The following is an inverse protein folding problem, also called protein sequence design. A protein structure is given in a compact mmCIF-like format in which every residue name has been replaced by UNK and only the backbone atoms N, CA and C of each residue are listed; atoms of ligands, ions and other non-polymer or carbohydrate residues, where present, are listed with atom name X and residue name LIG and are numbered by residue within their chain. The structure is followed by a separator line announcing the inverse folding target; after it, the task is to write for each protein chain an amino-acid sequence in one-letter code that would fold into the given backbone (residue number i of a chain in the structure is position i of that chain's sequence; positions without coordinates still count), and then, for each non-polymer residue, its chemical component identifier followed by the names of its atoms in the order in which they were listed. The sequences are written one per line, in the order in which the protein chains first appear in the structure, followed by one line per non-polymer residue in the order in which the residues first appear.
data_IF_275684293435
#
_entry.id   IF_275684293435
#
_cell.length_a   1.000
_cell.length_b   1.000
_cell.length_c   1.000
_cell.angle_alpha   90.00
_cell.angle_beta   90.00
_cell.angle_gamma   90.00
#
_symmetry.space_group_name_H-M   'P 1'
#
loop_
_entity.id
_entity.type
_entity.pdbx_description
1 polymer ?
#
# COMPACT_ATOMS: atom_id res chain seq x y z
N UNK A 1 11.52 -59.32 3.38
CA UNK A 1 10.79 -58.63 3.49
C UNK A 1 11.07 -57.02 2.07
N UNK A 2 10.53 -57.03 1.23
CA UNK A 2 10.66 -56.98 0.02
C UNK A 2 11.32 -55.54 -0.43
N UNK A 3 12.10 -55.49 -1.03
CA UNK A 3 13.35 -54.61 -2.18
C UNK A 3 12.30 -54.34 -3.21
N UNK A 4 12.33 -53.05 -4.04
CA UNK A 4 11.95 -52.34 -5.15
C UNK A 4 11.95 -53.44 -6.42
N UNK A 5 11.01 -53.20 -7.23
CA UNK A 5 11.69 -52.76 -8.75
C UNK A 5 10.78 -51.59 -9.05
N UNK A 6 11.34 -50.50 -10.07
CA UNK A 6 11.57 -49.62 -10.99
C UNK A 6 10.53 -49.82 -12.22
N UNK A 7 10.07 -48.64 -12.25
CA UNK A 7 9.14 -49.16 -13.91
C UNK A 7 8.96 -47.29 -14.53
N UNK A 8 10.14 -47.12 -15.12
CA UNK A 8 9.13 -46.74 -15.98
C UNK A 8 8.83 -45.28 -17.02
N UNK A 9 9.59 -44.74 -17.28
CA UNK A 9 9.20 -43.48 -18.27
C UNK A 9 8.61 -43.56 -18.77
N UNK A 10 7.37 -42.89 -19.15
CA UNK A 10 6.31 -42.75 -19.67
C UNK A 10 6.44 -40.89 -20.50
N UNK A 11 7.26 -40.93 -21.29
CA UNK A 11 7.44 -39.47 -22.14
C UNK A 11 5.60 -39.21 -22.43
N UNK A 12 5.22 -38.03 -22.40
CA UNK A 12 4.10 -37.56 -23.28
C UNK A 12 3.27 -36.70 -22.54
N UNK A 13 4.24 -35.43 -22.33
CA UNK A 13 3.06 -34.29 -23.00
C UNK A 13 2.05 -33.81 -21.79
N UNK A 14 2.79 -32.53 -21.05
CA UNK A 14 2.07 -31.41 -20.61
C UNK A 14 3.19 -30.48 -19.99
N UNK A 15 3.94 -29.73 -20.76
CA UNK A 15 4.65 -28.25 -21.03
C UNK A 15 3.14 -27.31 -20.78
N UNK A 16 2.53 -27.36 -20.05
CA UNK A 16 1.52 -26.28 -19.81
C UNK A 16 2.09 -25.20 -19.33
N UNK A 17 2.46 -24.27 -19.89
CA UNK A 17 3.37 -22.86 -19.58
C UNK A 17 2.75 -22.67 -18.08
N UNK A 18 4.14 -22.34 -17.07
CA UNK A 18 4.43 -21.26 -16.38
C UNK A 18 4.22 -19.89 -16.81
N UNK A 19 3.61 -19.35 -17.77
CA UNK A 19 3.19 -18.31 -18.31
C UNK A 19 2.91 -17.50 -17.37
N UNK A 20 2.87 -17.20 -16.05
CA UNK A 20 3.24 -16.29 -14.96
C UNK A 20 2.08 -15.03 -15.81
N UNK A 21 0.63 -14.67 -15.65
CA UNK A 21 -0.24 -13.90 -16.20
C UNK A 21 0.80 -12.44 -15.29
N UNK A 22 1.83 -11.84 -16.20
CA UNK A 22 1.96 -10.22 -15.34
C UNK A 22 0.94 -9.88 -15.50
N UNK A 23 0.47 -9.11 -14.74
CA UNK A 23 -0.87 -8.58 -14.17
C UNK A 23 -0.25 -6.86 -14.68
N UNK A 24 -0.58 -6.93 -15.81
CA UNK A 24 0.04 -5.94 -16.77
C UNK A 24 -0.44 -4.38 -16.06
N UNK A 25 -1.78 -4.35 -15.32
CA UNK A 25 -2.49 -3.59 -14.47
C UNK A 25 -1.74 -3.14 -12.96
N UNK A 26 -1.49 -4.14 -12.62
CA UNK A 26 -0.29 -3.74 -11.28
C UNK A 26 1.50 -3.22 -11.95
N UNK A 27 1.53 -3.37 -13.10
CA UNK A 27 3.08 -3.39 -13.39
C UNK A 27 2.93 -1.73 -14.23
N UNK A 28 2.11 -1.56 -14.87
CA UNK A 28 1.59 -0.52 -15.53
C UNK A 28 1.39 0.74 -13.99
N UNK A 29 0.86 0.19 -12.87
CA UNK A 29 0.34 1.12 -11.92
C UNK A 29 1.42 1.21 -11.12
N UNK A 30 2.57 0.17 -10.50
CA UNK A 30 4.16 0.33 -10.34
C UNK A 30 5.30 1.19 -11.49
N UNK A 31 4.71 0.49 -11.96
CA UNK A 31 5.51 1.95 -13.17
C UNK A 31 5.07 3.54 -12.88
N UNK A 32 3.85 3.89 -13.09
CA UNK A 32 3.18 5.10 -12.85
C UNK A 32 3.56 5.95 -11.55
N UNK A 33 3.66 4.85 -10.76
CA UNK A 33 4.11 5.33 -8.88
C UNK A 33 5.56 5.40 -9.08
N UNK A 34 6.70 4.70 -9.54
CA UNK A 34 8.05 4.76 -9.66
C UNK A 34 8.22 6.17 -10.64
N UNK A 35 7.46 6.44 -11.83
CA UNK A 35 7.80 7.67 -12.26
C UNK A 35 7.54 9.12 -11.34
N UNK A 36 6.43 8.90 -10.51
CA UNK A 36 6.11 9.51 -9.96
C UNK A 36 6.82 10.01 -8.59
N UNK A 37 7.31 8.79 -8.20
CA UNK A 37 8.68 9.17 -7.07
C UNK A 37 9.67 9.65 -7.87
N UNK A 38 10.35 9.16 -8.85
CA UNK A 38 11.42 9.32 -9.92
C UNK A 38 11.04 10.91 -9.68
N UNK A 39 10.45 11.67 -10.13
CA UNK A 39 9.69 12.64 -10.54
C UNK A 39 9.79 13.16 -8.75
N UNK A 40 9.48 13.35 -7.66
CA UNK A 40 9.49 13.63 -6.71
C UNK A 40 10.71 13.56 -5.99
N UNK A 41 12.05 12.73 -5.96
CA UNK A 41 13.17 12.48 -6.00
C UNK A 41 14.02 13.67 -6.96
N UNK A 42 13.49 13.89 -8.02
CA UNK A 42 14.61 14.99 -8.82
C UNK A 42 13.86 16.53 -8.05
N UNK A 43 13.03 16.25 -7.46
CA UNK A 43 12.16 17.82 -7.18
C UNK A 43 13.24 17.84 -5.81
N UNK A 44 13.00 16.79 -5.16
CA UNK A 44 13.70 17.03 -3.65
C UNK A 44 15.52 16.84 -3.77
N UNK A 45 15.83 16.53 -4.71
CA UNK A 45 17.62 16.84 -5.40
C UNK A 45 17.69 18.41 -5.54
N UNK A 46 16.77 18.70 -6.35
CA UNK A 46 16.52 20.25 -7.01
C UNK A 46 16.98 21.10 -5.66
N UNK A 47 15.87 20.84 -4.92
CA UNK A 47 15.58 21.84 -3.62
C UNK A 47 17.08 21.51 -2.55
N UNK A 48 17.33 20.74 -2.86
CA UNK A 48 18.71 20.12 -1.88
C UNK A 48 19.60 21.09 -2.55
N UNK A 49 20.19 20.73 -3.68
CA UNK A 49 21.12 21.14 -4.92
C UNK A 49 20.49 22.99 -4.69
N UNK A 50 19.91 23.48 -4.76
CA UNK A 50 19.38 24.30 -4.66
C UNK A 50 19.60 25.67 -3.36
N UNK A 51 19.36 25.16 -2.35
CA UNK A 51 19.76 24.90 -0.82
C UNK A 51 20.89 25.32 -0.86
N UNK A 52 22.14 24.08 -1.16
CA UNK A 52 23.10 23.97 -0.92
C UNK A 52 24.16 25.18 -1.24
N UNK A 53 23.79 25.45 -3.02
CA UNK A 53 24.54 26.44 -3.92
C UNK A 53 23.78 27.51 -3.62
N UNK A 54 22.95 28.38 -2.96
CA UNK A 54 22.42 29.36 -2.98
C UNK A 54 22.37 29.95 -2.32
N UNK A 55 21.53 29.07 -0.53
CA UNK A 55 21.32 29.45 0.75
C UNK A 55 22.61 29.57 1.43
N UNK A 56 23.24 28.39 1.41
CA UNK A 56 24.44 27.88 2.29
C UNK A 56 25.50 28.68 2.37
N UNK A 57 26.02 29.50 1.11
CA UNK A 57 27.06 30.46 1.01
C UNK A 57 27.04 31.72 1.63
N UNK A 58 25.59 32.11 1.63
CA UNK A 58 24.94 33.03 1.85
C UNK A 58 25.12 32.83 3.75
N UNK A 59 24.30 32.34 4.79
CA UNK A 59 24.14 31.96 5.60
C UNK A 59 25.56 31.31 6.29
N UNK A 60 26.71 31.09 5.48
CA UNK A 60 28.02 30.72 5.91
C UNK A 60 28.73 31.93 5.89
N UNK A 61 28.61 32.66 4.76
CA UNK A 61 29.32 34.42 5.19
C UNK A 61 28.62 35.50 6.19
N UNK A 62 27.36 35.10 6.50
CA UNK A 62 26.71 35.68 7.33
C UNK A 62 27.15 35.11 8.95
N UNK A 63 27.23 33.93 8.92
CA UNK A 63 27.43 33.52 10.25
C UNK A 63 29.29 34.13 10.39
N UNK A 64 30.09 34.12 9.54
CA UNK A 64 31.61 34.68 9.70
C UNK A 64 31.09 36.06 9.77
N UNK A 65 30.35 36.42 9.03
CA UNK A 65 30.10 38.19 9.03
C UNK A 65 30.05 38.52 10.52
N UNK A 66 28.83 37.30 11.50
CA UNK A 66 28.68 37.44 12.68
C UNK A 66 29.52 37.02 13.61
N UNK A 67 30.83 36.08 13.14
CA UNK A 67 31.92 36.27 13.96
C UNK A 67 32.56 36.95 14.35
N UNK A 68 32.90 38.52 13.32
CA UNK A 68 33.43 39.29 13.37
C UNK A 68 33.03 40.27 14.15
N UNK A 69 32.01 40.55 14.29
CA UNK A 69 31.04 41.57 15.44
C UNK A 69 31.13 41.57 16.52
N UNK A 70 30.95 42.97 17.64
CA UNK A 70 31.43 43.51 18.44
C UNK A 70 29.77 42.93 19.44
N UNK A 71 30.20 42.40 20.81
CA UNK A 71 28.81 41.68 21.39
C UNK A 71 27.51 42.87 21.41
N UNK A 72 27.93 44.17 21.29
CA UNK A 72 27.08 45.16 21.24
C UNK A 72 26.30 45.08 19.96
N UNK A 73 26.84 45.08 18.66
CA UNK A 73 26.11 44.51 17.65
C UNK A 73 25.43 43.43 17.31
N UNK A 74 25.78 42.12 17.98
CA UNK A 74 25.35 41.06 18.03
C UNK A 74 23.90 41.35 18.55
N UNK A 75 24.03 41.57 19.64
CA UNK A 75 22.79 42.39 20.80
C UNK A 75 21.30 43.14 20.16
N UNK A 76 21.95 44.21 19.19
CA UNK A 76 20.97 44.97 18.71
C UNK A 76 21.00 44.56 16.90
N UNK A 77 21.61 43.25 16.59
CA UNK A 77 20.85 42.21 14.94
C UNK A 77 20.15 41.21 15.90
N UNK A 78 20.29 40.68 17.22
CA UNK A 78 19.64 39.66 17.96
C UNK A 78 18.31 40.21 18.06
N UNK A 79 17.62 41.82 18.60
CA UNK A 79 16.62 42.42 18.84
C UNK A 79 15.94 42.91 17.59
N UNK A 80 16.47 42.83 16.58
CA UNK A 80 16.33 43.42 15.07
C UNK A 80 15.39 41.89 14.33
N UNK A 81 16.25 40.54 14.43
CA UNK A 81 15.93 39.40 14.00
C UNK A 81 15.25 38.73 14.74
N UNK A 82 14.79 38.17 16.03
CA UNK A 82 14.30 37.90 17.01
C UNK A 82 12.96 37.74 16.91
N UNK A 83 12.08 38.40 16.74
CA UNK A 83 10.61 39.11 16.67
C UNK A 83 10.16 38.25 15.03
N UNK A 84 11.13 38.06 14.14
CA UNK A 84 10.62 37.37 12.65
C UNK A 84 11.14 36.23 12.65
N UNK A 85 12.12 35.59 13.63
CA UNK A 85 12.80 34.39 14.05
C UNK A 85 11.14 33.50 14.74
N UNK A 86 11.00 34.35 15.83
CA UNK A 86 10.15 33.90 16.20
C UNK A 86 8.57 33.30 15.89
N UNK A 87 8.27 34.43 15.08
CA UNK A 87 6.73 34.43 14.11
C UNK A 87 6.98 33.10 13.09
N UNK A 88 8.30 32.75 12.68
CA UNK A 88 8.90 31.61 11.85
C UNK A 88 8.41 30.24 12.36
N UNK A 89 9.10 30.36 13.47
CA UNK A 89 8.59 29.15 14.17
C UNK A 89 7.49 28.74 14.80
N UNK A 90 6.37 29.61 15.14
CA UNK A 90 5.24 29.91 15.52
C UNK A 90 4.77 29.62 14.60
N UNK A 91 4.62 29.65 13.63
CA UNK A 91 4.01 29.10 12.31
C UNK A 91 4.12 27.84 11.60
N UNK A 92 5.19 27.28 11.85
CA UNK A 92 5.69 26.22 11.28
C UNK A 92 5.03 25.49 12.31
N UNK A 93 4.69 25.75 13.89
CA UNK A 93 5.03 24.89 14.82
C UNK A 93 3.02 24.57 14.26
N UNK A 94 2.51 25.93 14.00
CA UNK A 94 0.72 25.16 13.98
C UNK A 94 0.50 24.77 12.66
N UNK A 95 1.22 25.32 11.13
CA UNK A 95 1.21 24.10 10.44
C UNK A 95 1.40 22.68 10.50
N UNK A 96 2.45 22.08 11.60
CA UNK A 96 2.95 20.86 11.87
C UNK A 96 1.87 20.26 12.57
N UNK A 97 1.27 21.12 13.64
CA UNK A 97 0.12 21.05 14.24
C UNK A 97 -1.04 20.20 13.81
N UNK A 98 -1.34 21.25 12.26
CA UNK A 98 -2.45 21.22 11.67
C UNK A 98 -2.60 20.03 10.64
N UNK A 99 -1.27 19.75 10.03
CA UNK A 99 -1.26 18.49 9.26
C UNK A 99 -1.11 17.60 10.04
N UNK A 100 -0.63 17.50 11.39
CA UNK A 100 -0.58 16.14 12.55
C UNK A 100 -2.09 15.68 12.49
N UNK A 101 -2.96 16.88 12.73
CA UNK A 101 -4.22 16.32 12.78
C UNK A 101 -5.14 16.06 11.78
N UNK A 102 -4.51 16.29 10.67
CA UNK A 102 -5.58 15.82 9.30
C UNK A 102 -4.37 14.71 9.11
N UNK A 103 -3.66 14.20 9.54
CA UNK A 103 -3.66 12.99 9.50
C UNK A 103 -2.12 12.55 8.20
N UNK A 104 -1.40 13.49 7.90
CA UNK A 104 -0.41 13.14 7.73
C UNK A 104 0.98 13.37 8.72
N UNK A 105 1.65 12.16 8.63
CA UNK A 105 2.73 12.01 10.06
C UNK A 105 4.11 12.28 8.99
N UNK A 106 4.45 11.70 8.08
CA UNK A 106 5.56 12.08 7.09
C UNK A 106 5.77 13.41 6.81
N UNK A 107 4.52 14.71 6.94
CA UNK A 107 4.68 15.70 6.52
C UNK A 107 5.00 16.75 7.63
N UNK A 108 4.62 16.43 8.74
CA UNK A 108 4.90 17.12 10.16
C UNK A 108 6.44 16.30 10.93
N UNK A 109 6.98 15.13 10.21
CA UNK A 109 8.05 14.96 10.87
C UNK A 109 9.56 15.32 9.55
N UNK A 110 8.97 16.17 8.83
CA UNK A 110 9.68 17.20 7.54
C UNK A 110 10.09 18.22 8.32
N UNK A 111 8.61 18.99 8.71
CA UNK A 111 8.81 19.90 9.25
C UNK A 111 9.79 20.90 10.54
N UNK A 112 9.76 19.28 11.60
CA UNK A 112 10.60 19.05 12.89
C UNK A 112 12.20 19.22 12.04
N UNK A 113 12.19 18.32 10.89
CA UNK A 113 13.73 18.54 10.68
C UNK A 113 14.33 19.88 9.90
N UNK A 114 13.56 20.55 9.37
CA UNK A 114 13.75 22.08 9.25
C UNK A 114 13.80 23.12 10.17
N UNK A 115 13.22 22.63 10.72
CA UNK A 115 13.19 23.46 12.29
C UNK A 115 14.50 23.43 12.97
N UNK A 116 14.48 22.13 13.23
CA UNK A 116 16.12 21.38 13.78
C UNK A 116 17.43 22.12 13.37
N UNK A 117 17.37 22.18 11.99
CA UNK A 117 18.34 22.34 10.97
C UNK A 117 18.92 23.94 10.76
N UNK A 118 17.62 24.67 10.74
CA UNK A 118 17.29 26.06 11.45
C UNK A 118 18.45 26.63 12.82
N UNK A 119 17.89 25.99 13.53
CA UNK A 119 18.19 26.06 14.85
C UNK A 119 19.28 25.85 15.53
N UNK A 120 20.25 24.97 14.84
CA UNK A 120 21.64 23.91 14.82
C UNK A 120 22.27 25.31 14.37
N UNK A 121 21.73 25.65 13.20
CA UNK A 121 22.63 26.70 12.86
C UNK A 121 23.35 27.99 12.52
N UNK A 122 22.08 28.34 13.21
CA UNK A 122 22.72 29.52 14.15
C UNK A 122 22.84 29.95 15.19
N UNK A 123 23.78 28.97 15.63
CA UNK A 123 24.07 28.44 17.42
C UNK A 123 23.75 29.64 18.23
N UNK A 124 22.34 28.97 18.78
CA UNK A 124 22.00 30.14 19.90
C UNK A 124 22.52 29.65 21.15
N UNK A 125 23.40 30.97 21.80
CA UNK A 125 24.29 31.19 23.17
C UNK A 125 23.02 31.03 23.93
N UNK A 126 23.58 30.91 25.09
CA UNK A 126 23.02 30.45 26.88
C UNK A 126 22.08 31.91 27.30
N UNK A 127 22.19 33.16 26.41
CA UNK A 127 21.07 33.89 26.93
C UNK A 127 19.62 33.59 26.17
N UNK A 128 19.66 32.97 24.76
CA UNK A 128 17.88 32.65 24.87
C UNK A 128 17.61 31.54 25.85
N UNK A 129 18.33 30.57 26.00
CA UNK A 129 18.03 29.88 27.36
C UNK A 129 17.55 30.12 28.52
N UNK A 130 18.18 31.57 28.53
CA UNK A 130 17.38 32.40 29.88
C UNK A 130 15.89 32.43 29.98
N UNK A 131 16.39 33.29 28.59
CA UNK A 131 14.74 34.01 28.09
C UNK A 131 13.35 33.62 27.53
N UNK A 132 13.86 32.02 27.39
CA UNK A 132 12.42 30.98 26.60
C UNK A 132 12.32 29.78 27.85
N UNK A 133 12.86 29.48 28.76
CA UNK A 133 12.57 28.65 29.65
C UNK A 133 11.47 27.72 30.61
N UNK A 134 10.32 28.60 29.53
CA UNK A 134 8.83 27.40 29.74
C UNK A 134 8.39 26.85 28.46
N UNK A 135 8.49 26.91 27.41
CA UNK A 135 8.24 26.44 26.32
C UNK A 135 8.93 25.24 25.19
N UNK A 136 10.00 26.01 25.47
CA UNK A 136 11.58 25.30 25.08
C UNK A 136 11.65 24.42 25.90
N UNK A 137 11.81 24.35 27.23
CA UNK A 137 11.96 23.50 28.04
C UNK A 137 10.92 22.48 28.21
N UNK A 138 9.84 22.35 28.19
CA UNK A 138 9.14 21.18 27.89
C UNK A 138 9.09 20.74 26.30
N UNK A 139 9.06 21.21 25.30
CA UNK A 139 9.74 20.36 24.14
C UNK A 139 11.08 20.18 24.31
N UNK A 140 12.32 20.61 25.27
CA UNK A 140 13.51 20.00 25.65
C UNK A 140 13.35 18.88 26.34
N UNK A 141 12.55 18.90 27.55
CA UNK A 141 12.39 17.71 28.51
C UNK A 141 12.12 16.10 27.65
N UNK A 142 10.75 16.73 26.54
CA UNK A 142 10.27 15.39 26.00
C UNK A 142 11.46 15.33 24.63
N UNK A 143 12.03 16.11 24.01
CA UNK A 143 13.19 15.64 23.38
C UNK A 143 14.28 15.43 24.17
N UNK A 144 14.71 15.48 24.89
CA UNK A 144 15.82 14.91 25.74
C UNK A 144 15.18 13.33 26.69
N UNK A 145 14.23 13.42 26.51
CA UNK A 145 13.27 12.13 26.99
C UNK A 145 13.61 10.80 25.95
N UNK A 146 13.48 11.25 24.69
CA UNK A 146 13.00 10.57 23.58
C UNK A 146 14.87 10.13 23.12
N UNK A 147 15.50 11.27 23.16
CA UNK A 147 16.79 11.17 22.10
C UNK A 147 18.11 10.93 23.23
N UNK A 148 18.54 10.95 24.27
CA UNK A 148 19.73 10.81 25.55
C UNK A 148 19.43 9.10 25.53
N UNK A 149 20.37 8.14 25.77
CA UNK A 149 20.45 6.92 26.23
C UNK A 149 20.82 7.00 27.91
N UNK A 150 21.65 8.00 28.11
CA UNK A 150 21.72 8.25 29.56
C UNK A 150 20.42 9.26 30.30
N UNK A 151 19.79 9.63 29.73
CA UNK A 151 18.20 10.13 30.36
C UNK A 151 16.99 9.47 29.62
N UNK A 152 17.32 8.21 28.82
CA UNK A 152 15.99 7.40 28.93
C UNK A 152 15.29 7.52 30.09
N UNK A 153 14.04 7.32 30.53
CA UNK A 153 13.50 7.64 31.62
C UNK A 153 14.08 5.83 31.44
N UNK A 154 14.82 5.86 33.11
CA UNK A 154 14.75 4.21 33.88
C UNK A 154 13.84 3.68 33.89
N UNK A 155 12.15 3.89 33.89
CA UNK A 155 11.15 3.45 33.52
C UNK A 155 10.57 3.51 32.45
N UNK A 156 10.29 2.32 32.01
CA UNK A 156 9.32 2.11 30.45
C UNK A 156 8.69 3.05 30.42
N UNK A 157 7.43 2.89 29.14
CA UNK A 157 6.25 4.02 28.52
C UNK A 157 5.38 3.07 29.66
N UNK A 158 4.22 4.03 30.13
CA UNK A 158 2.91 3.69 30.86
C UNK A 158 2.50 2.72 30.28
N UNK A 159 2.12 2.02 29.13
CA UNK A 159 1.71 1.16 28.38
C UNK A 159 3.01 -0.36 28.67
N UNK A 160 4.05 0.15 28.57
CA UNK A 160 5.30 -0.92 28.50
C UNK A 160 5.46 -1.34 30.62
N UNK A 161 5.55 -0.32 30.86
CA UNK A 161 5.17 -0.40 32.41
C UNK A 161 3.69 -1.19 33.02
N UNK A 162 2.61 -0.79 32.18
CA UNK A 162 1.68 -1.99 32.65
C UNK A 162 1.89 -3.23 32.33
N UNK A 163 2.32 -3.72 30.74
CA UNK A 163 2.71 -4.64 29.92
C UNK A 163 3.96 -5.65 30.95
N UNK A 164 4.92 -4.59 31.60
CA UNK A 164 5.58 -5.24 32.66
C UNK A 164 4.78 -6.39 34.06
N UNK A 165 3.82 -5.29 34.79
CA UNK A 165 3.00 -5.41 35.42
C UNK A 165 1.92 -6.75 35.26
N UNK A 166 1.54 -6.80 33.82
CA UNK A 166 0.65 -7.59 33.40
C UNK A 166 1.36 -9.36 33.10
N UNK A 167 2.69 -9.17 32.82
CA UNK A 167 3.62 -9.98 32.33
C UNK A 167 3.79 -11.05 34.17
N UNK A 168 3.80 -10.07 34.92
CA UNK A 168 4.31 -10.39 36.04
C UNK A 168 5.53 -10.22 36.71
N UNK A 169 6.20 -9.37 36.04
CA UNK A 169 7.23 -8.85 36.55
C UNK A 169 7.57 -7.77 37.19
N UNK A 170 6.59 -6.87 37.06
CA UNK A 170 6.45 -5.63 38.05
C UNK A 170 5.42 -5.94 39.25
N UNK A 171 4.80 -5.62 40.36
CA UNK A 171 3.83 -6.13 41.49
C UNK A 171 3.03 -4.91 40.88
N UNK A 172 1.69 -5.32 41.47
CA UNK A 172 0.54 -3.85 41.14
C UNK A 172 0.98 -2.67 41.81
N UNK A 173 1.96 -2.98 43.31
CA UNK A 173 2.63 -1.92 43.74
C UNK A 173 3.65 -0.94 43.18
N UNK A 174 4.40 -1.60 42.35
CA UNK A 174 5.36 -0.87 41.49
C UNK A 174 4.90 -0.67 40.10
N UNK A 175 3.82 -0.66 39.46
CA UNK A 175 3.44 0.00 38.53
C UNK A 175 2.27 1.25 39.05
N UNK A 176 1.40 0.95 40.04
CA UNK A 176 1.04 2.25 40.69
C UNK A 176 2.49 3.30 41.61
N UNK A 177 2.91 3.38 42.39
CA UNK A 177 4.27 3.98 42.37
C UNK A 177 4.91 4.70 41.52
N UNK A 178 5.28 3.86 40.27
CA UNK A 178 5.11 4.71 38.62
C UNK A 178 4.38 5.98 38.38
N UNK A 179 2.99 5.03 38.34
CA UNK A 179 1.89 6.05 37.87
C UNK A 179 2.03 7.38 38.99
N UNK A 180 2.47 7.16 40.27
CA UNK A 180 2.40 8.37 41.29
C UNK A 180 3.81 9.48 40.48
N UNK A 181 5.05 8.59 40.60
CA UNK A 181 6.58 9.28 40.34
C UNK A 181 6.45 9.56 39.29
N UNK A 182 6.10 8.54 38.44
CA UNK A 182 6.35 9.30 37.02
C UNK A 182 5.40 10.39 36.32
N UNK A 183 4.09 9.80 36.44
CA UNK A 183 2.92 10.68 35.74
C UNK A 183 2.26 11.79 36.73
N UNK A 184 2.88 11.52 38.03
CA UNK A 184 2.13 12.74 38.98
C UNK A 184 0.92 12.54 39.37
N UNK A 185 0.64 11.39 39.50
CA UNK A 185 -0.85 11.02 39.90
C UNK A 185 -0.97 11.30 41.87
N UNK A 186 -2.06 11.23 42.04
CA UNK A 186 -2.46 11.10 43.38
C UNK A 186 -2.38 9.68 43.88
N UNK A 187 -2.38 9.27 44.49
CA UNK A 187 -2.62 7.91 44.89
C UNK A 187 -3.62 6.75 44.80
N UNK A 188 -4.62 8.21 45.23
CA UNK A 188 -6.20 7.14 44.71
C UNK A 188 -6.85 7.15 43.17
N UNK A 189 -6.06 8.06 42.41
CA UNK A 189 -6.36 7.86 41.12
C UNK A 189 -5.35 7.22 40.01
N UNK A 190 -3.87 6.78 40.72
CA UNK A 190 -3.28 5.74 40.13
C UNK A 190 -3.27 4.54 40.38
N UNK A 191 -4.54 4.25 41.62
CA UNK A 191 -5.06 3.15 41.42
C UNK A 191 -6.57 2.70 40.76
N UNK A 192 -6.94 3.43 40.73
CA UNK A 192 -8.51 4.00 39.77
C UNK A 192 -7.51 3.64 38.84
N UNK A 193 -6.86 4.49 37.72
CA UNK A 193 -6.23 4.23 36.62
C UNK A 193 -5.82 2.54 36.28
N UNK A 194 -5.41 1.76 37.32
CA UNK A 194 -4.24 0.68 37.28
C UNK A 194 -5.41 -0.30 37.13
N UNK A 195 -6.84 0.17 37.87
CA UNK A 195 -7.90 -0.94 38.04
C UNK A 195 -8.55 -0.54 36.48
N UNK A 196 -8.84 0.54 36.03
CA UNK A 196 -9.55 0.99 34.93
C UNK A 196 -8.24 -0.11 33.61
N UNK A 197 -7.02 0.12 33.76
CA UNK A 197 -6.28 -0.94 32.90
C UNK A 197 -6.45 -2.05 32.50
N UNK A 198 -6.49 -2.80 34.36
CA UNK A 198 -6.85 -4.23 34.21
C UNK A 198 -7.41 -4.60 33.76
N UNK A 199 -8.70 -3.67 33.84
CA UNK A 199 -9.94 -4.05 33.48
C UNK A 199 -10.33 -4.09 31.94
N UNK A 200 -9.56 -3.16 31.30
CA UNK A 200 -9.30 -3.12 29.78
C UNK A 200 -8.14 -3.70 29.18
N UNK A 201 -7.68 -4.49 29.86
CA UNK A 201 -6.19 -5.53 28.58
C UNK A 201 -7.21 -6.68 28.66
N UNK A 202 -6.80 -7.21 28.10
CA UNK A 202 -6.85 -9.18 27.43
C UNK A 202 -8.34 -8.96 27.75
N UNK A 203 -9.54 -8.37 27.48
CA UNK A 203 -10.90 -8.15 27.33
C UNK A 203 -10.72 -8.27 25.89
N UNK A 204 -11.38 -9.47 25.15
CA UNK A 204 -12.30 -9.49 23.73
C UNK A 204 -12.42 -8.09 23.44
N UNK A 205 -12.78 -7.37 21.97
CA UNK A 205 -13.26 -6.55 21.00
C UNK A 205 -15.03 -6.96 21.71
N UNK A 206 -15.70 -6.01 21.29
CA UNK A 206 -16.87 -5.95 21.76
C UNK A 206 -18.00 -7.22 20.61
N UNK A 207 -16.94 -7.35 19.74
CA UNK A 207 -17.95 -7.68 18.48
C UNK A 207 -17.51 -9.44 19.00
N UNK A 208 -16.12 -9.68 19.21
CA UNK A 208 -15.46 -11.15 19.67
C UNK A 208 -16.31 -11.65 21.28
N UNK A 209 -16.87 -10.38 21.82
CA UNK A 209 -17.62 -10.81 23.46
C UNK A 209 -18.60 -11.25 22.55
N UNK A 210 -19.59 -10.44 21.80
CA UNK A 210 -20.84 -10.97 21.39
C UNK A 210 -20.88 -12.03 21.12
N UNK A 211 -19.95 -12.64 20.11
CA UNK A 211 -19.93 -13.73 19.25
C UNK A 211 -19.20 -14.95 20.43
N UNK A 212 -18.42 -14.72 21.60
CA UNK A 212 -18.39 -15.66 23.06
C UNK A 212 -20.05 -15.70 23.69
N UNK A 213 -20.85 -14.81 23.92
CA UNK A 213 -22.25 -14.49 24.31
C UNK A 213 -22.94 -15.53 23.26
N UNK A 214 -23.14 -15.33 22.01
CA UNK A 214 -23.66 -16.53 21.16
C UNK A 214 -23.44 -17.75 20.73
N UNK A 215 -21.93 -17.81 21.16
CA UNK A 215 -21.35 -19.76 20.92
C UNK A 215 -21.91 -20.07 23.02
N UNK A 216 -22.50 -19.28 23.48
CA UNK A 216 -22.41 -19.54 25.38
C UNK A 216 -21.31 -19.59 26.07
N UNK A 217 -19.98 -19.09 25.80
CA UNK A 217 -19.00 -19.47 26.26
C UNK A 217 -19.30 -18.32 27.85
N UNK A 218 -19.92 -17.16 27.38
CA UNK A 218 -20.14 -16.39 28.45
C UNK A 218 -21.20 -15.52 28.50
N UNK A 219 -21.94 -15.07 29.51
CA UNK A 219 -23.19 -14.54 29.46
C UNK A 219 -23.23 -12.97 29.01
N UNK A 220 -25.00 -12.89 28.65
CA UNK A 220 -25.46 -11.67 27.99
C UNK A 220 -24.36 -10.38 29.17
N UNK A 221 -24.54 -10.97 30.20
CA UNK A 221 -23.94 -9.59 31.30
C UNK A 221 -22.82 -9.11 30.89
N UNK A 222 -21.78 -10.61 30.77
CA UNK A 222 -20.41 -9.89 30.25
C UNK A 222 -20.37 -9.03 29.10
N UNK A 223 -21.03 -8.85 28.39
CA UNK A 223 -20.41 -8.31 26.78
C UNK A 223 -21.14 -6.37 27.80
N UNK A 224 -22.35 -6.49 28.17
CA UNK A 224 -22.55 -5.74 28.77
C UNK A 224 -21.84 -4.68 29.99
N UNK A 225 -21.11 -5.41 30.89
CA UNK A 225 -20.39 -5.44 31.81
C UNK A 225 -18.82 -4.79 30.97
N UNK A 226 -18.66 -4.97 29.60
CA UNK A 226 -17.69 -4.90 29.19
C UNK A 226 -17.79 -3.50 28.07
N UNK A 227 -19.17 -3.56 27.68
CA UNK A 227 -19.50 -2.18 26.62
C UNK A 227 -19.53 -0.71 28.46
N UNK A 228 -19.87 -1.48 29.14
CA UNK A 228 -20.28 0.22 29.99
C UNK A 228 -18.81 0.30 30.76
N UNK A 229 -18.36 0.03 31.00
CA UNK A 229 -17.32 -0.36 32.23
C UNK A 229 -15.74 0.18 31.07
N UNK A 230 -15.78 -0.64 30.09
CA UNK A 230 -14.65 -0.27 29.60
C UNK A 230 -14.49 0.16 28.29
N UNK A 231 -15.68 0.82 27.49
CA UNK A 231 -15.92 1.46 26.12
C UNK A 231 -16.54 2.68 26.89
N UNK A 232 -17.24 2.39 28.09
CA UNK A 232 -18.08 3.71 29.11
C UNK A 232 -19.56 4.08 27.85
N UNK A 233 -20.08 2.81 27.37
CA UNK A 233 -21.51 3.20 26.97
C UNK A 233 -22.33 2.99 28.39
N UNK A 234 -23.43 3.67 28.00
CA UNK A 234 -24.38 3.75 29.15
C UNK A 234 -25.12 2.21 28.70
N UNK A 235 -25.83 1.87 30.14
CA UNK A 235 -26.64 0.85 29.69
C UNK A 235 -27.46 0.28 29.06
N UNK A 236 -27.99 1.30 28.75
CA UNK A 236 -29.41 1.53 27.61
C UNK A 236 -28.66 1.38 26.42
N UNK A 237 -27.38 1.84 25.48
CA UNK A 237 -26.82 2.04 24.60
C UNK A 237 -26.07 0.27 24.38
N UNK A 238 -25.63 -0.33 25.48
CA UNK A 238 -24.94 -1.57 25.64
C UNK A 238 -25.73 -2.84 25.72
N UNK A 239 -26.78 -2.46 25.87
CA UNK A 239 -28.40 -3.45 25.18
C UNK A 239 -28.69 -3.24 24.05
N UNK A 240 -28.61 -1.85 23.38
CA UNK A 240 -28.92 -2.12 21.92
C UNK A 240 -27.93 -2.55 21.09
N UNK A 241 -26.36 -1.91 21.65
CA UNK A 241 -25.47 -2.34 20.61
C UNK A 241 -25.50 -4.37 21.06
N UNK A 242 -25.94 -5.11 21.97
CA UNK A 242 -26.20 -6.16 21.87
C UNK A 242 -27.02 -6.55 21.02
N UNK A 243 -28.11 -5.82 21.12
CA UNK A 243 -29.58 -6.30 20.68
C UNK A 243 -29.12 -6.16 18.79
N UNK A 244 -28.47 -5.42 18.51
CA UNK A 244 -28.42 -4.86 17.21
C UNK A 244 -26.78 -5.46 16.66
N UNK A 245 -26.06 -5.88 17.28
CA UNK A 245 -24.61 -6.54 16.91
C UNK A 245 -25.05 -8.24 16.09
N UNK A 246 -24.65 -8.36 15.30
CA UNK A 246 -24.91 -9.39 13.90
C UNK A 246 -24.02 -9.42 13.28
N UNK A 247 -23.62 -10.77 12.30
CA UNK A 247 -22.61 -11.06 11.68
C UNK A 247 -23.52 -10.41 10.42
N UNK A 248 -23.05 -9.22 9.93
CA UNK A 248 -23.37 -8.94 8.79
C UNK A 248 -21.97 -9.02 7.91
N UNK A 249 -22.54 -9.64 6.55
CA UNK A 249 -21.78 -9.91 5.60
C UNK A 249 -21.19 -8.45 4.98
N UNK A 250 -20.53 -8.21 5.06
CA UNK A 250 -19.56 -7.33 4.56
C UNK A 250 -19.92 -7.07 2.86
N UNK A 251 -20.26 -5.65 2.12
CA UNK A 251 -20.48 -6.29 0.91
C UNK A 251 -19.51 -6.85 -0.55
N UNK A 252 -18.12 -6.67 0.47
CA UNK A 252 -17.24 -7.30 -0.33
C UNK A 252 -17.26 -8.65 0.08
N UNK A 253 -18.07 -9.29 1.11
CA UNK A 253 -17.95 -11.26 1.62
C UNK A 253 -19.11 -11.52 0.46
N UNK A 254 -20.59 -10.86 0.56
CA UNK A 254 -21.02 -10.42 -0.79
C UNK A 254 -20.58 -10.97 -1.90
N UNK A 255 -19.89 -9.91 -2.19
CA UNK A 255 -19.52 -10.06 -3.67
C UNK A 255 -18.83 -11.53 -3.85
N UNK A 256 -18.10 -11.93 -2.72
CA UNK A 256 -17.19 -13.67 -2.91
C UNK A 256 -18.47 -14.60 -2.83
N UNK A 257 -19.36 -14.50 -1.84
CA UNK A 257 -20.64 -15.69 -2.29
C UNK A 257 -21.16 -15.54 -3.48
N UNK A 258 -21.31 -14.40 -4.21
CA UNK A 258 -22.01 -14.74 -5.37
C UNK A 258 -21.30 -15.39 -6.04
N UNK A 259 -20.15 -16.04 -6.21
CA UNK A 259 -19.09 -16.65 -7.12
C UNK A 259 -19.60 -18.18 -7.05
N UNK A 260 -20.15 -18.43 -6.16
CA UNK A 260 -20.31 -19.93 -5.80
C UNK A 260 -22.09 -20.22 -5.68
N UNK A 261 -23.07 -19.53 -5.45
CA UNK A 261 -24.19 -19.48 -5.62
C UNK A 261 -24.73 -18.21 -5.79
N UNK A 262 -26.06 -18.56 -6.29
CA UNK A 262 -26.81 -17.44 -6.82
C UNK A 262 -27.33 -16.66 -5.10
N UNK A 263 -27.43 -15.41 -4.95
CA UNK A 263 -28.15 -14.84 -3.34
C UNK A 263 -29.30 -14.43 -3.72
N UNK A 264 -30.44 -14.94 -2.59
CA UNK A 264 -31.36 -14.45 -3.07
C UNK A 264 -31.30 -12.92 -3.03
N UNK A 265 -32.16 -11.90 -3.63
CA UNK A 265 -32.65 -10.64 -3.73
C UNK A 265 -33.19 -9.95 -2.28
N UNK A 266 -34.11 -10.83 -1.55
CA UNK A 266 -34.49 -10.26 -0.19
C UNK A 266 -33.65 -10.54 1.16
N UNK A 267 -32.66 -11.29 0.54
CA UNK A 267 -31.54 -11.79 1.64
C UNK A 267 -30.71 -10.86 1.61
N UNK A 268 -29.92 -10.52 0.20
CA UNK A 268 -29.10 -9.35 0.08
C UNK A 268 -29.40 -7.80 0.16
N UNK A 269 -30.81 -7.62 -0.15
CA UNK A 269 -31.24 -6.18 0.61
C UNK A 269 -31.21 -6.28 1.92
N UNK A 270 -31.63 -7.30 3.07
CA UNK A 270 -31.52 -7.17 4.71
C UNK A 270 -30.11 -6.77 4.84
N UNK A 271 -29.05 -7.86 3.87
CA UNK A 271 -27.83 -7.63 4.54
C UNK A 271 -27.31 -6.50 4.36
N UNK A 272 -27.48 -5.49 2.98
CA UNK A 272 -27.05 -4.15 2.54
C UNK A 272 -27.74 -3.66 3.67
N UNK A 273 -28.48 -3.39 4.16
CA UNK A 273 -29.53 -2.40 5.07
C UNK A 273 -28.86 -2.70 6.82
N UNK A 274 -28.54 -4.00 6.78
CA UNK A 274 -27.63 -4.05 8.07
C UNK A 274 -26.29 -3.35 8.02
N UNK A 275 -25.57 -3.14 7.43
CA UNK A 275 -24.64 -2.83 6.80
C UNK A 275 -24.68 -1.09 6.52
N UNK A 276 -25.93 -0.18 6.85
CA UNK A 276 -26.27 1.09 6.96
C UNK A 276 -25.94 1.68 5.72
N UNK A 277 -26.36 0.61 4.15
CA UNK A 277 -26.05 1.50 2.86
C UNK A 277 -27.34 1.97 2.37
N UNK A 278 -27.28 2.98 1.63
CA UNK A 278 -28.65 3.76 1.10
C UNK A 278 -29.23 3.24 0.00
N UNK A 279 -30.40 3.56 -0.25
CA UNK A 279 -30.88 3.17 -1.69
C UNK A 279 -30.01 2.91 -3.35
N UNK A 280 -29.40 4.14 -2.98
CA UNK A 280 -28.25 3.93 -4.43
C UNK A 280 -27.16 3.37 -4.26
N UNK A 281 -26.37 3.00 -3.17
CA UNK A 281 -25.56 2.51 -2.94
C UNK A 281 -25.62 0.61 -2.98
N UNK A 282 -27.29 0.29 -2.41
CA UNK A 282 -27.89 -0.86 -2.58
C UNK A 282 -28.22 -1.35 -4.04
N UNK A 283 -28.75 -0.52 -4.72
CA UNK A 283 -28.85 -1.02 -5.95
C UNK A 283 -27.19 -1.24 -6.91
N UNK A 284 -26.62 -0.38 -6.83
CA UNK A 284 -24.74 -0.11 -7.69
C UNK A 284 -24.45 -2.05 -6.74
N UNK A 285 -24.73 -2.42 -5.36
CA UNK A 285 -24.04 -3.57 -5.16
C UNK A 285 -25.11 -4.84 -5.46
N UNK A 286 -26.40 -4.54 -6.04
CA UNK A 286 -27.08 -5.48 -6.54
C UNK A 286 -26.94 -5.55 -7.96
N UNK A 287 -26.87 -4.57 -8.87
CA UNK A 287 -26.08 -4.76 -10.55
C UNK A 287 -24.66 -5.32 -10.41
N UNK A 288 -24.26 -5.41 -9.55
CA UNK A 288 -22.58 -5.75 -9.50
C UNK A 288 -22.94 -7.64 -9.17
N UNK A 289 -23.69 -7.76 -7.88
CA UNK A 289 -24.02 -9.40 -7.62
C UNK A 289 -24.53 -10.23 -8.69
N UNK A 290 -25.38 -9.64 -9.42
CA UNK A 290 -26.03 -9.88 -10.32
C UNK A 290 -24.56 -10.07 -11.73
N UNK A 291 -24.20 -9.30 -12.32
CA UNK A 291 -22.81 -9.05 -12.98
C UNK A 291 -22.13 -10.13 -12.99
N UNK A 292 -21.77 -10.80 -11.48
CA UNK A 292 -20.56 -11.42 -11.23
C UNK A 292 -20.88 -12.57 -11.84
N UNK A 293 -22.04 -13.71 -11.41
CA UNK A 293 -22.46 -14.34 -11.49
C UNK A 293 -22.06 -14.92 -12.89
N UNK A 294 -22.07 -14.32 -14.01
CA UNK A 294 -21.62 -14.11 -15.40
C UNK A 294 -20.87 -13.64 -15.89
N UNK A 295 -19.80 -13.51 -15.15
CA UNK A 295 -18.49 -12.54 -15.64
C UNK A 295 -17.92 -13.67 -16.42
N UNK A 296 -17.53 -15.03 -15.78
CA UNK A 296 -16.30 -15.98 -16.35
C UNK A 296 -17.01 -16.35 -17.79
N UNK A 297 -18.56 -16.77 -17.51
CA UNK A 297 -19.61 -17.13 -18.99
C UNK A 297 -18.92 -16.16 -19.61
N UNK A 298 -19.14 -15.08 -19.83
CA UNK A 298 -18.61 -13.40 -20.74
C UNK A 298 -17.62 -13.62 -21.05
N UNK A 299 -16.41 -13.52 -19.91
CA UNK A 299 -15.00 -14.03 -19.97
C UNK A 299 -15.02 -15.14 -20.94
N UNK A 300 -15.63 -16.15 -20.69
CA UNK A 300 -15.36 -17.24 -21.99
C UNK A 300 -15.64 -17.05 -23.33
N UNK A 301 -17.08 -16.43 -23.16
CA UNK A 301 -17.21 -16.45 -25.28
C UNK A 301 -16.50 -15.24 -25.37
N UNK A 302 -15.87 -14.35 -24.78
CA UNK A 302 -15.39 -13.51 -25.68
C UNK A 302 -13.54 -13.99 -25.69
N UNK A 303 -13.12 -14.98 -24.74
CA UNK A 303 -12.11 -15.75 -25.73
C UNK A 303 -12.55 -16.65 -26.99
N UNK A 304 -13.55 -17.32 -26.93
CA UNK A 304 -14.21 -18.00 -28.45
C UNK A 304 -13.92 -16.95 -29.16
N UNK A 305 -14.73 -15.61 -29.19
CA UNK A 305 -15.11 -14.40 -30.28
C UNK A 305 -13.94 -13.99 -30.46
N UNK A 306 -12.69 -13.84 -29.67
CA UNK A 306 -10.99 -13.27 -29.92
C UNK A 306 -10.99 -14.52 -31.29
N UNK A 307 -11.12 -15.93 -30.72
CA UNK A 307 -10.07 -16.83 -31.02
C UNK A 307 -11.11 -16.64 -32.98
N UNK A 308 -12.19 -16.55 -33.04
CA UNK A 308 -12.72 -16.58 -34.35
C UNK A 308 -12.60 -15.57 -35.08
N UNK A 309 -12.30 -14.25 -34.40
CA UNK A 309 -11.63 -12.90 -35.20
C UNK A 309 -10.17 -13.41 -35.35
N UNK A 310 -9.57 -13.83 -34.56
CA UNK A 310 -7.95 -14.18 -35.61
C UNK A 310 -8.09 -14.68 -36.79
N UNK A 311 -9.09 -15.80 -36.70
CA UNK A 311 -9.43 -16.97 -38.09
C UNK A 311 -10.15 -16.08 -38.49
N UNK A 312 -10.39 -14.78 -39.17
CA UNK A 312 -10.93 -13.75 -39.71
C UNK A 312 -12.83 -14.43 -40.29
N UNK A 313 -13.12 -15.02 -39.00
CA UNK A 313 -14.78 -16.08 -38.99
C UNK A 313 -15.43 -14.61 -38.61
N UNK A 314 -15.01 -13.74 -38.37
CA UNK A 314 -15.53 -12.20 -37.41
C UNK A 314 -15.16 -10.96 -38.07
N UNK A 315 -15.58 -9.82 -38.25
CA UNK A 315 -15.41 -8.74 -38.92
C UNK A 315 -14.92 -8.07 -37.36
N UNK A 316 -14.25 -6.62 -37.69
CA UNK A 316 -14.55 -5.82 -36.26
C UNK A 316 -15.77 -5.06 -35.85
N UNK A 317 -16.35 -4.98 -37.04
CA UNK A 317 -17.86 -4.22 -36.82
C UNK A 317 -18.60 -5.44 -35.54
N UNK A 318 -18.41 -6.62 -36.51
CA UNK A 318 -19.06 -7.64 -36.02
C UNK A 318 -19.20 -7.77 -33.97
N UNK A 319 -18.37 -7.74 -33.82
CA UNK A 319 -17.27 -7.86 -32.55
C UNK A 319 -17.79 -6.51 -32.15
N UNK A 320 -17.52 -5.51 -32.64
CA UNK A 320 -18.04 -3.73 -31.59
C UNK A 320 -19.82 -4.23 -31.70
N UNK A 321 -20.35 -4.69 -32.49
CA UNK A 321 -21.90 -4.98 -32.49
C UNK A 321 -22.33 -5.79 -31.06
N UNK A 322 -21.55 -7.00 -31.10
CA UNK A 322 -21.98 -7.82 -30.15
C UNK A 322 -21.20 -7.40 -28.94
N UNK A 323 -20.16 -6.33 -28.48
CA UNK A 323 -19.84 -5.57 -27.17
C UNK A 323 -20.96 -4.74 -26.85
N UNK A 324 -21.42 -4.47 -27.63
CA UNK A 324 -22.36 -2.98 -27.99
C UNK A 324 -23.56 -3.63 -27.19
N UNK A 325 -24.15 -4.95 -27.71
CA UNK A 325 -25.11 -5.77 -27.29
C UNK A 325 -24.81 -6.20 -25.14
N UNK A 326 -23.64 -6.08 -25.07
CA UNK A 326 -23.81 -7.07 -23.65
C UNK A 326 -23.26 -5.52 -22.99
N UNK A 327 -23.38 -4.50 -22.90
CA UNK A 327 -23.19 -2.82 -22.51
C UNK A 327 -22.10 -2.96 -21.95
N UNK A 328 -20.88 -3.26 -22.66
CA UNK A 328 -19.42 -3.04 -22.05
C UNK A 328 -19.18 -1.52 -22.43
N UNK A 329 -18.72 -0.67 -21.69
CA UNK A 329 -17.97 0.85 -21.91
C UNK A 329 -17.17 0.84 -23.47
N UNK A 330 -17.90 2.17 -23.61
CA UNK A 330 -16.93 2.16 -24.76
C UNK A 330 -15.49 2.71 -24.51
N UNK A 331 -14.93 2.37 -23.40
CA UNK A 331 -13.68 2.36 -23.21
C UNK A 331 -12.99 0.90 -23.50
N UNK A 332 -13.74 0.20 -22.83
CA UNK A 332 -13.25 -1.65 -22.74
C UNK A 332 -13.83 -2.02 -23.82
N UNK A 333 -14.70 -1.69 -25.24
CA UNK A 333 -15.01 -1.90 -26.31
C UNK A 333 -13.71 -1.79 -27.24
N UNK A 334 -12.84 -0.62 -27.39
CA UNK A 334 -11.85 0.13 -27.85
C UNK A 334 -10.50 -0.73 -27.42
N UNK A 335 -10.62 -1.22 -25.83
CA UNK A 335 -9.86 -1.98 -25.30
C UNK A 335 -9.49 -3.57 -25.94
N UNK A 336 -10.79 -3.81 -25.74
CA UNK A 336 -10.96 -5.38 -26.59
C UNK A 336 -10.97 -5.25 -27.67
N UNK A 337 -11.55 -4.75 -28.78
CA UNK A 337 -11.09 -4.86 -29.91
C UNK A 337 -9.02 -4.45 -30.63
N UNK A 338 -8.46 -3.57 -29.81
CA UNK A 338 -7.09 -3.25 -29.68
C UNK A 338 -6.55 -4.68 -29.40
N UNK A 339 -6.80 -5.59 -28.41
CA UNK A 339 -6.54 -6.90 -28.23
C UNK A 339 -7.18 -7.92 -29.33
N UNK A 340 -7.84 -7.20 -29.95
CA UNK A 340 -8.41 -8.81 -31.03
C UNK A 340 -7.36 -8.45 -32.19
N UNK A 341 -6.65 -7.21 -32.54
CA UNK A 341 -5.55 -6.67 -33.77
C UNK A 341 -4.66 -7.30 -33.34
N UNK A 342 -4.06 -7.54 -32.21
CA UNK A 342 -3.01 -7.91 -31.56
C UNK A 342 -2.70 -9.35 -31.75
N UNK A 343 -3.95 -9.85 -31.45
CA UNK A 343 -3.84 -11.17 -31.06
C UNK A 343 -4.37 -12.03 -32.77
N UNK A 344 -5.13 -11.36 -33.68
CA UNK A 344 -5.09 -11.20 -35.10
C UNK A 344 -3.60 -11.41 -35.76
N UNK A 345 -2.96 -10.07 -35.46
CA UNK A 345 -1.20 -9.74 -36.00
C UNK A 345 -0.19 -11.25 -35.27
N UNK A 346 -0.93 -11.55 -34.23
CA UNK A 346 0.44 -12.43 -33.74
C UNK A 346 0.26 -13.72 -34.64
N UNK A 347 -1.07 -14.11 -34.89
CA UNK A 347 -1.36 -15.48 -35.47
C UNK A 347 -0.66 -14.96 -37.19
N UNK A 348 -1.42 -14.27 -37.67
CA UNK A 348 -0.44 -13.85 -39.32
C UNK A 348 0.94 -14.03 -39.49
N UNK A 349 1.57 -13.30 -38.39
CA UNK A 349 3.08 -13.32 -38.10
C UNK A 349 3.41 -15.11 -38.11
N UNK A 350 2.91 -16.15 -36.63
CA UNK A 350 2.98 -17.05 -36.71
C UNK A 350 2.58 -17.78 -38.01
N UNK A 351 2.03 -17.30 -38.69
CA UNK A 351 1.32 -18.68 -40.20
C UNK A 351 2.21 -18.37 -40.82
N UNK A 352 3.00 -17.13 -41.57
CA UNK A 352 3.99 -16.39 -41.59
C UNK A 352 5.44 -17.49 -41.89
N UNK A 353 5.64 -17.06 -40.18
CA UNK A 353 6.88 -17.72 -39.70
C UNK A 353 7.02 -19.26 -40.13
N UNK A 354 5.54 -19.94 -39.96
CA UNK A 354 5.64 -21.16 -40.27
C UNK A 354 5.79 -21.76 -41.78
N UNK A 355 5.35 -20.94 -42.89
CA UNK A 355 5.53 -20.51 -44.11
C UNK A 355 7.24 -20.79 -44.39
N UNK A 356 7.89 -20.02 -44.23
CA UNK A 356 9.13 -20.06 -44.13
C UNK A 356 10.12 -21.10 -43.28
N UNK A 357 9.91 -21.23 -42.23
CA UNK A 357 10.68 -22.20 -41.87
C UNK A 357 9.98 -23.57 -42.68
N UNK A 358 8.92 -23.66 -42.90
CA UNK A 358 8.79 -25.08 -43.53
C UNK A 358 9.34 -25.16 -44.95
N UNK A 359 9.60 -23.86 -45.54
CA UNK A 359 10.39 -23.88 -46.83
C UNK A 359 12.05 -23.86 -46.50
N UNK A 360 12.11 -23.42 -45.42
CA UNK A 360 13.64 -23.87 -45.41
C UNK A 360 13.77 -25.29 -44.94
N UNK A 361 13.09 -26.11 -44.66
CA UNK A 361 13.00 -27.32 -43.97
C UNK A 361 13.06 -28.24 -45.36
N UNK A 362 12.41 -27.40 -46.24
CA UNK A 362 12.58 -28.43 -47.59
C UNK A 362 13.57 -28.44 -48.72
N UNK A 363 15.17 -27.46 -47.86
CA UNK A 363 15.80 -26.85 -48.67
C UNK A 363 15.93 -26.11 -49.40
N UNK A 364 14.67 -25.29 -49.81
CA UNK A 364 14.21 -24.28 -50.66
C UNK A 364 15.19 -22.85 -50.02
N UNK A 365 14.81 -22.83 -48.97
CA UNK A 365 15.68 -21.73 -48.85
C UNK A 365 16.93 -21.93 -47.90
N UNK A 366 18.25 -20.76 -47.84
CA UNK A 366 19.14 -21.05 -46.71
C UNK A 366 19.08 -20.58 -45.03
N UNK A 367 20.05 -20.68 -44.50
CA UNK A 367 19.95 -19.77 -43.22
C UNK A 367 19.62 -18.21 -42.79
N UNK A 368 20.75 -17.60 -43.95
CA UNK A 368 20.78 -16.56 -44.66
C UNK A 368 19.30 -15.74 -44.81
N UNK A 369 18.83 -16.51 -45.90
CA UNK A 369 18.02 -16.45 -46.23
C UNK A 369 16.69 -16.23 -45.63
N UNK A 370 16.42 -17.40 -44.88
CA UNK A 370 15.40 -17.47 -43.26
C UNK A 370 15.69 -16.24 -42.71
N UNK A 371 16.86 -15.75 -42.32
CA UNK A 371 17.31 -15.02 -41.57
C UNK A 371 16.37 -13.61 -41.66
N UNK A 372 16.79 -13.45 -43.49
CA UNK A 372 16.10 -12.34 -43.92
C UNK A 372 14.74 -12.16 -43.80
N UNK A 373 14.36 -13.27 -44.23
CA UNK A 373 12.89 -12.96 -44.88
C UNK A 373 12.37 -13.04 -43.29
N UNK A 374 12.56 -13.89 -41.91
CA UNK A 374 11.96 -13.33 -40.63
C UNK A 374 11.82 -12.57 -40.36
N UNK A 375 12.79 -11.58 -40.37
CA UNK A 375 13.33 -9.82 -39.99
C UNK A 375 11.96 -9.27 -40.71
N UNK A 376 11.99 -9.41 -42.07
CA UNK A 376 11.05 -9.19 -43.26
C UNK A 376 9.32 -9.05 -42.60
N UNK A 377 9.30 -10.25 -42.00
CA UNK A 377 7.91 -10.40 -41.46
C UNK A 377 7.51 -9.99 -40.67
N UNK A 378 8.82 -9.16 -39.33
CA UNK A 378 8.46 -7.88 -38.49
C UNK A 378 8.64 -8.85 -37.36
N UNK A 379 9.74 -10.15 -37.38
CA UNK A 379 9.95 -10.65 -35.85
C UNK A 379 11.32 -9.94 -35.69
N UNK A 380 11.58 -9.76 -34.61
CA UNK A 380 13.06 -9.00 -34.14
C UNK A 380 14.46 -10.02 -34.74
N UNK A 381 15.30 -9.60 -34.98
CA UNK A 381 16.56 -9.97 -35.33
C UNK A 381 17.26 -11.10 -34.56
N UNK A 382 17.06 -10.66 -33.07
CA UNK A 382 17.51 -11.44 -31.81
C UNK A 382 16.55 -12.79 -32.19
N UNK A 383 15.61 -12.63 -31.90
CA UNK A 383 14.20 -13.88 -32.30
C UNK A 383 14.32 -14.72 -33.63
N UNK A 384 14.56 -13.82 -34.69
CA UNK A 384 14.80 -14.83 -35.69
C UNK A 384 16.32 -15.73 -35.88
N UNK A 385 17.19 -15.10 -35.53
CA UNK A 385 18.60 -15.34 -34.97
C UNK A 385 18.58 -17.21 -34.02
N UNK A 386 17.79 -16.88 -33.26
CA UNK A 386 17.39 -17.75 -32.37
C UNK A 386 16.66 -19.22 -32.91
N UNK A 387 15.60 -18.62 -34.21
CA UNK A 387 14.63 -19.29 -35.05
C UNK A 387 15.49 -20.32 -35.87
N UNK A 388 16.55 -19.36 -36.37
CA UNK A 388 17.37 -20.17 -37.64
C UNK A 388 18.63 -21.46 -37.01
N UNK A 389 19.04 -21.09 -36.04
CA UNK A 389 20.04 -21.96 -34.81
C UNK A 389 19.20 -22.70 -35.14
N UNK A 390 18.12 -23.21 -34.37
CA UNK A 390 17.09 -23.84 -34.19
C UNK A 390 17.12 -24.76 -34.73
N UNK A 391 16.49 -24.07 -35.82
CA UNK A 391 15.87 -25.15 -37.40
C UNK A 391 17.23 -25.69 -37.90
N UNK A 392 18.33 -25.34 -38.02
CA UNK A 392 19.90 -25.30 -38.63
C UNK A 392 20.47 -26.66 -37.83
N UNK A 393 19.97 -26.20 -36.45
CA UNK A 393 20.83 -27.19 -35.55
C UNK A 393 19.86 -28.94 -35.77
N UNK A 394 18.60 -28.68 -36.10
CA UNK A 394 18.28 -30.45 -36.59
C UNK A 394 18.49 -30.38 -37.70
N UNK A 395 18.94 -29.87 -38.73
CA UNK A 395 19.50 -30.54 -39.95
C UNK A 395 21.23 -30.72 -39.90
N UNK A 396 21.48 -30.54 -38.54
CA UNK A 396 23.06 -30.77 -38.43
C UNK A 396 24.14 -30.18 -38.99
N UNK A 397 23.66 -28.64 -39.17
CA UNK A 397 24.61 -27.74 -39.61
C UNK A 397 24.94 -26.30 -38.51
N UNK A 398 25.93 -25.95 -38.17
CA UNK A 398 26.19 -24.89 -37.17
C UNK A 398 25.88 -23.77 -38.20
N UNK A 399 25.28 -22.94 -37.25
CA UNK A 399 24.68 -21.34 -37.44
C UNK A 399 25.42 -20.63 -36.75
N UNK A 400 26.46 -20.12 -37.16
CA UNK A 400 26.94 -18.65 -35.91
C UNK A 400 25.97 -17.66 -36.50
N UNK A 401 25.88 -16.53 -35.49
CA UNK A 401 25.30 -15.54 -35.84
C UNK A 401 26.21 -14.40 -36.35
N UNK A 402 25.41 -14.25 -37.76
CA UNK A 402 26.48 -13.12 -38.35
C UNK A 402 26.54 -11.73 -37.72
N UNK A 403 28.08 -11.41 -37.69
CA UNK A 403 28.37 -10.10 -36.75
C UNK A 403 28.10 -8.91 -38.03
N UNK A 404 27.71 -8.09 -37.41
CA UNK A 404 26.38 -6.98 -38.23
C UNK A 404 27.83 -6.13 -39.43
#
# INVERSE_FOLDING_TARGET
MVKLPTREVATGELVSGIVGTIDIGNLLSQAINLSQDISRSQEILNRIVNYVTNTFPILFNDAKNRASKTGIDLLNEAKTFLPSYLKFIAENIRNQTAQSAAGFPMSAAMLGQETKLYTALNQVDLLSTILFDIPALAAKTKAVRYWNKELSPEYPSERDSFMLYRLGKWSKTDFINYLREEQGLKPLDAENITEIREWQTGKPSLRDAYLMVKKGYVSKQFFIDLATKGFGFTQKDANMLYDHFSYDFSPSELLRLSDLIPLDSNWVDKKLDANGLDSTDKEIFKAALEKRLVRDEINKIWSLLLDAYQWGLFTQKDIEELLQNWEFSKQEIDLRLQTGELVKLKLRVKLLRDAEVYLYRQGVITETELLTRLVNIGITKDIANAIVRYEAAKKGVDWEIPEE
#
